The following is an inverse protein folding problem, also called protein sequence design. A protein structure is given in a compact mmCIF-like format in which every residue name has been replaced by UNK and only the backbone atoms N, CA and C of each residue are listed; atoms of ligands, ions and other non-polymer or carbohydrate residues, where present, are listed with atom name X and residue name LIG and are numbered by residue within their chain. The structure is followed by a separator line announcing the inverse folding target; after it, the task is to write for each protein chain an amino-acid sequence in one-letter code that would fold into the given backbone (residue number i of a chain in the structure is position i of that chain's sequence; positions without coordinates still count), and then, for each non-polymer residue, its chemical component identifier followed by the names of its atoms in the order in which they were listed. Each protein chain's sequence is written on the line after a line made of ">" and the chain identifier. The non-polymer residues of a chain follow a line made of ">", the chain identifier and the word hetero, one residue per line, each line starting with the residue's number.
data_IF_859585237073
#
_entry.id   IF_859585237073
#
_cell.length_a   1.000
_cell.length_b   1.000
_cell.length_c   1.000
_cell.angle_alpha   90.00
_cell.angle_beta   90.00
_cell.angle_gamma   90.00
#
_symmetry.space_group_name_H-M   'P 1'
#
loop_
_entity.id
_entity.type
_entity.pdbx_description
1 polymer ?
#
# COMPACT_ATOMS: atom_id res chain seq x y z
N UNK A 1 0.04 50.38 -48.69
CA UNK A 1 -1.24 49.39 -47.71
C UNK A 1 -1.38 48.71 -47.12
N UNK A 2 -0.67 48.31 -46.23
CA UNK A 2 -1.40 48.33 -44.76
C UNK A 2 -2.58 47.37 -44.27
N UNK A 3 -2.41 46.21 -43.47
CA UNK A 3 -1.42 46.99 -41.83
C UNK A 3 -1.56 44.80 -41.67
N UNK A 4 -0.55 44.25 -41.04
CA UNK A 4 -0.22 43.41 -40.27
C UNK A 4 -1.15 43.48 -39.01
N UNK A 5 -2.34 42.65 -38.51
CA UNK A 5 -3.17 42.64 -36.92
C UNK A 5 -1.85 41.58 -36.01
N UNK A 6 -1.22 42.39 -35.26
CA UNK A 6 -0.76 41.57 -33.93
C UNK A 6 -2.40 42.34 -32.64
N UNK A 7 -2.48 40.86 -32.06
CA UNK A 7 -3.01 41.08 -30.53
C UNK A 7 -2.27 41.82 -29.87
N UNK A 8 -2.98 42.77 -29.33
CA UNK A 8 -1.58 43.60 -28.40
C UNK A 8 -2.34 42.95 -27.04
N UNK A 9 -1.12 42.68 -26.07
CA UNK A 9 -1.12 42.44 -25.03
C UNK A 9 -1.43 43.72 -23.93
N UNK A 10 -2.68 44.38 -23.75
CA UNK A 10 -2.67 44.73 -22.53
C UNK A 10 -2.39 44.39 -21.03
N UNK A 11 -1.30 45.32 -20.79
CA UNK A 11 -0.28 44.70 -19.19
C UNK A 11 -1.81 45.69 -18.61
N UNK A 12 -2.49 45.23 -17.99
CA UNK A 12 -3.74 45.79 -16.54
C UNK A 12 -2.48 45.51 -15.85
N UNK A 13 -2.57 47.28 -14.73
CA UNK A 13 -2.18 47.94 -14.06
C UNK A 13 -2.17 47.11 -12.71
N UNK A 14 -0.77 46.89 -11.89
CA UNK A 14 -1.35 47.61 -9.86
C UNK A 14 -2.28 46.82 -9.34
N UNK A 15 -2.19 45.80 -8.44
CA UNK A 15 -2.61 45.34 -7.43
C UNK A 15 -1.83 45.37 -6.45
N UNK A 16 -1.29 46.13 -5.67
CA UNK A 16 -0.47 46.24 -4.20
C UNK A 16 -1.16 44.91 -3.51
N UNK A 17 0.14 44.22 -3.21
CA UNK A 17 0.22 43.03 -2.38
C UNK A 17 0.62 43.23 -1.16
N UNK A 18 -0.47 43.77 -0.68
CA UNK A 18 -0.62 43.78 1.33
C UNK A 18 0.04 42.33 1.51
N UNK A 19 1.01 42.05 1.98
CA UNK A 19 1.84 40.87 2.98
C UNK A 19 1.11 41.24 4.64
N UNK A 20 -0.41 40.96 4.13
CA UNK A 20 -1.09 40.09 6.27
C UNK A 20 -0.56 38.82 6.20
N UNK A 21 0.48 38.90 7.36
CA UNK A 21 0.91 37.87 7.92
C UNK A 21 -0.40 37.72 9.23
N UNK A 22 -1.51 36.86 8.99
CA UNK A 22 -2.70 36.03 9.33
C UNK A 22 -3.08 34.69 9.00
N UNK A 23 -3.03 33.63 10.03
CA UNK A 23 -2.89 32.09 9.87
C UNK A 23 -4.66 31.88 9.39
N UNK A 24 -4.74 31.36 8.05
CA UNK A 24 -6.39 31.15 8.42
C UNK A 24 -5.90 29.84 6.99
N UNK A 25 -5.60 28.69 7.41
CA UNK A 25 -5.35 27.78 6.49
C UNK A 25 -7.21 27.13 6.02
N UNK A 26 -7.78 27.99 5.00
CA UNK A 26 -9.04 27.21 4.84
C UNK A 26 -8.63 25.96 3.86
N UNK A 27 -9.24 24.88 4.98
CA UNK A 27 -9.19 23.54 4.53
C UNK A 27 -10.51 23.25 3.24
N UNK A 28 -10.25 22.47 2.19
CA UNK A 28 -10.94 22.21 1.38
C UNK A 28 -12.21 21.20 1.63
N UNK A 29 -13.38 21.79 1.43
CA UNK A 29 -14.64 20.61 1.56
C UNK A 29 -14.31 19.25 1.79
N UNK A 30 -14.50 18.22 2.85
CA UNK A 30 -14.35 16.99 2.94
C UNK A 30 -15.64 16.39 2.46
N UNK A 31 -14.99 15.74 1.56
CA UNK A 31 -15.54 14.38 0.66
C UNK A 31 -16.79 13.41 1.77
N UNK A 32 -17.75 12.88 0.93
CA UNK A 32 -18.63 12.16 1.87
C UNK A 32 -17.83 10.83 2.03
N UNK A 33 -16.74 10.13 1.39
CA UNK A 33 -16.43 9.42 1.74
C UNK A 33 -14.91 9.80 3.33
N UNK A 34 -14.66 11.35 3.03
CA UNK A 34 -14.04 11.30 4.64
C UNK A 34 -14.90 11.79 5.74
N UNK A 35 -16.09 11.56 5.35
CA UNK A 35 -17.28 12.29 5.91
C UNK A 35 -17.52 10.58 7.13
N UNK A 36 -18.06 10.04 5.97
CA UNK A 36 -17.78 8.21 6.89
C UNK A 36 -17.02 7.87 7.50
N UNK A 37 -15.42 7.84 7.27
CA UNK A 37 -14.51 7.92 7.71
C UNK A 37 -14.71 8.19 9.41
N UNK A 38 -14.72 9.58 9.65
CA UNK A 38 -14.67 10.52 10.68
C UNK A 38 -15.67 10.10 11.60
N UNK A 39 -17.46 9.59 11.02
CA UNK A 39 -18.27 9.17 11.94
C UNK A 39 -18.12 7.88 12.42
N UNK A 40 -17.03 6.82 11.51
CA UNK A 40 -17.28 5.51 12.02
C UNK A 40 -15.69 5.26 13.31
N UNK A 41 -14.92 6.50 12.98
CA UNK A 41 -13.60 5.86 13.49
C UNK A 41 -13.46 7.14 14.57
N UNK A 42 -13.74 8.77 14.46
CA UNK A 42 -13.43 9.56 15.49
C UNK A 42 -12.17 10.37 15.21
N UNK A 43 -12.37 11.93 14.93
CA UNK A 43 -11.23 12.83 14.89
C UNK A 43 -9.72 12.36 15.85
N UNK A 44 -8.98 12.29 15.29
CA UNK A 44 -7.66 11.76 15.88
C UNK A 44 -7.23 13.75 16.76
N UNK A 45 -8.07 14.43 17.38
CA UNK A 45 -7.43 14.57 18.98
C UNK A 45 -8.08 15.24 19.81
N UNK A 46 -8.62 13.86 20.85
CA UNK A 46 -8.90 13.85 22.28
C UNK A 46 -7.69 13.08 23.34
N UNK A 47 -7.01 13.67 24.61
CA UNK A 47 -6.44 13.19 25.13
C UNK A 47 -7.52 12.59 26.53
N UNK A 48 -7.62 11.79 26.54
CA UNK A 48 -8.35 10.52 27.57
C UNK A 48 -7.34 10.49 28.93
N UNK A 49 -7.57 11.11 30.40
CA UNK A 49 -6.93 11.28 31.18
C UNK A 49 -6.67 9.28 31.87
N UNK A 50 -5.81 9.62 32.52
CA UNK A 50 -4.92 8.39 33.65
C UNK A 50 -5.63 7.50 34.06
N UNK A 51 -5.67 6.11 34.65
CA UNK A 51 -5.62 5.18 35.33
C UNK A 51 -4.17 4.39 35.80
N UNK A 52 -3.99 3.93 36.41
CA UNK A 52 -2.98 3.29 37.46
C UNK A 52 -2.84 2.12 37.32
N UNK A 53 -1.74 0.96 37.10
CA UNK A 53 -1.41 0.18 36.66
C UNK A 53 -1.96 -0.99 37.85
N UNK A 54 -2.10 -2.04 38.15
CA UNK A 54 -2.06 -3.60 39.04
C UNK A 54 -1.26 -4.14 38.99
N UNK A 55 -0.24 -4.50 40.38
CA UNK A 55 0.55 -5.58 40.26
C UNK A 55 -0.06 -7.13 40.23
N UNK A 56 1.87 -7.68 40.03
CA UNK A 56 1.57 -9.41 39.49
C UNK A 56 2.10 -10.49 40.69
N UNK A 57 1.90 -11.45 41.14
CA UNK A 57 1.76 -12.62 40.25
C UNK A 57 1.24 -13.78 41.94
N UNK A 58 0.51 -14.76 41.45
CA UNK A 58 1.64 -15.83 41.69
C UNK A 58 1.07 -16.71 40.74
N UNK A 59 2.12 -18.04 40.56
CA UNK A 59 2.25 -18.90 39.77
C UNK A 59 1.67 -20.47 39.97
N UNK A 60 1.58 -21.11 38.83
CA UNK A 60 0.64 -22.56 39.15
C UNK A 60 0.52 -23.27 38.16
N UNK A 61 1.56 -23.90 37.96
CA UNK A 61 1.01 -24.73 36.69
C UNK A 61 -0.43 -26.02 36.23
N UNK A 62 -0.05 -26.01 34.93
CA UNK A 62 -1.12 -26.97 34.57
C UNK A 62 -0.70 -26.94 32.86
N UNK A 63 0.10 -28.05 32.29
CA UNK A 63 0.78 -28.82 31.49
C UNK A 63 -0.24 -28.41 30.17
N UNK A 64 -1.05 -27.54 29.65
CA UNK A 64 -1.75 -27.90 28.24
C UNK A 64 -0.58 -28.24 27.06
N UNK A 65 -0.14 -29.01 26.14
CA UNK A 65 0.15 -29.45 25.45
C UNK A 65 -0.12 -28.48 23.97
N UNK A 66 0.76 -26.96 24.42
CA UNK A 66 0.25 -25.89 23.43
C UNK A 66 1.69 -26.49 22.32
N UNK A 67 0.56 -26.97 20.96
CA UNK A 67 1.28 -26.89 19.69
C UNK A 67 2.25 -25.34 19.64
N UNK A 68 3.21 -25.81 19.78
CA UNK A 68 4.11 -23.71 19.82
C UNK A 68 4.15 -23.75 18.31
N UNK A 69 3.52 -22.93 17.74
CA UNK A 69 3.78 -22.45 16.46
C UNK A 69 3.93 -21.01 17.01
N UNK A 70 5.37 -20.41 16.76
CA UNK A 70 5.99 -19.63 17.54
C UNK A 70 4.58 -18.11 16.50
N UNK A 71 3.57 -18.18 16.57
CA UNK A 71 2.95 -16.71 15.97
C UNK A 71 2.74 -15.58 16.86
N UNK A 72 3.58 -14.71 16.85
CA UNK A 72 3.87 -13.65 17.76
C UNK A 72 2.26 -12.89 17.24
N UNK A 73 1.98 -11.69 18.89
CA UNK A 73 0.71 -10.68 18.21
C UNK A 73 0.67 -10.55 17.05
N UNK A 74 1.98 -9.87 16.68
CA UNK A 74 2.47 -9.03 15.43
C UNK A 74 2.03 -9.40 13.96
N UNK A 75 2.11 -11.13 13.95
CA UNK A 75 1.97 -12.08 13.02
C UNK A 75 0.34 -12.24 12.68
N UNK A 76 -0.32 -12.40 14.26
CA UNK A 76 -1.74 -12.41 14.13
C UNK A 76 -2.67 -11.55 13.96
N UNK A 77 -2.40 -10.28 14.42
CA UNK A 77 -2.63 -8.88 13.61
C UNK A 77 -2.74 -8.80 12.19
N UNK A 78 -1.55 -9.03 11.82
CA UNK A 78 -1.02 -8.91 9.97
C UNK A 78 -1.97 -10.09 9.43
N UNK A 79 -1.92 -10.93 9.24
CA UNK A 79 -3.20 -12.31 9.28
C UNK A 79 -4.49 -11.62 8.96
N UNK A 80 -4.81 -10.53 9.90
CA UNK A 80 -6.03 -10.32 10.35
C UNK A 80 -6.54 -9.42 9.25
N UNK A 81 -5.49 -8.23 9.24
CA UNK A 81 -5.19 -7.31 8.52
C UNK A 81 -5.19 -7.44 7.03
N UNK A 82 -4.83 -8.43 6.55
CA UNK A 82 -4.70 -8.64 5.03
C UNK A 82 -5.63 -9.40 4.60
N UNK A 83 -6.45 -10.51 5.80
CA UNK A 83 -8.08 -11.11 5.71
C UNK A 83 -8.97 -9.63 5.10
N UNK A 84 -9.11 -8.89 5.99
CA UNK A 84 -9.85 -7.85 6.13
C UNK A 84 -10.22 -6.80 5.00
N UNK A 85 -8.75 -6.77 4.19
CA UNK A 85 -8.24 -5.59 2.92
C UNK A 85 -8.30 -6.73 1.81
N UNK A 86 -8.55 -7.80 1.81
CA UNK A 86 -8.80 -8.94 1.51
C UNK A 86 -10.14 -8.90 0.52
N UNK A 87 -11.12 -8.57 2.11
CA UNK A 87 -12.32 -9.08 1.56
C UNK A 87 -12.82 -7.81 0.88
N UNK A 88 -12.30 -6.55 1.58
CA UNK A 88 -12.64 -5.50 1.20
C UNK A 88 -12.50 -5.23 -0.05
N UNK A 89 -10.99 -5.52 -0.73
CA UNK A 89 -10.71 -5.79 -2.19
C UNK A 89 -11.79 -6.39 -2.99
N UNK A 90 -12.20 -7.83 -2.47
CA UNK A 90 -13.00 -8.44 -3.38
C UNK A 90 -14.48 -7.83 -3.63
N UNK A 91 -15.00 -7.12 -2.70
CA UNK A 91 -16.35 -6.55 -2.43
C UNK A 91 -16.66 -5.55 -3.22
N UNK A 92 -15.16 -4.74 -3.72
CA UNK A 92 -15.11 -3.33 -4.47
C UNK A 92 -15.15 -3.86 -5.69
N UNK A 93 -14.43 -4.58 -6.55
CA UNK A 93 -14.68 -5.21 -7.93
C UNK A 93 -13.42 -4.63 -8.49
N UNK A 94 -12.71 -3.60 -8.05
CA UNK A 94 -12.31 -2.46 -8.40
C UNK A 94 -10.89 -3.26 -8.67
N UNK A 95 -10.85 -4.70 -8.55
CA UNK A 95 -9.56 -5.53 -8.86
C UNK A 95 -9.74 -6.55 -9.61
N UNK A 96 -9.01 -6.88 -10.17
CA UNK A 96 -8.75 -8.34 -11.32
C UNK A 96 -8.37 -9.75 -10.36
N UNK A 97 -7.61 -9.16 -9.69
CA UNK A 97 -7.12 -10.45 -8.66
C UNK A 97 -6.72 -9.14 -7.41
N UNK A 98 -6.84 -10.41 -6.10
CA UNK A 98 -6.92 -10.32 -4.87
C UNK A 98 -6.59 -11.50 -4.23
N UNK A 99 -5.42 -11.44 -3.46
CA UNK A 99 -4.89 -12.03 -2.66
C UNK A 99 -5.06 -14.04 -3.94
N UNK A 100 -4.34 -13.83 -4.89
CA UNK A 100 -4.71 -15.02 -5.81
C UNK A 100 -3.38 -15.56 -6.57
N UNK A 101 -2.71 -16.30 -7.20
CA UNK A 101 -1.71 -16.12 -8.28
C UNK A 101 -2.48 -15.60 -9.31
N UNK A 102 -1.45 -14.78 -9.85
CA UNK A 102 -1.68 -14.86 -11.58
C UNK A 102 -1.65 -16.10 -12.26
N UNK A 103 -2.53 -15.99 -12.93
CA UNK A 103 -2.78 -16.90 -14.14
C UNK A 103 -2.57 -16.25 -15.29
N UNK A 104 -1.46 -16.63 -16.73
CA UNK A 104 -1.26 -16.30 -17.97
C UNK A 104 -3.05 -16.44 -19.08
N UNK A 105 -2.61 -16.13 -19.61
CA UNK A 105 -4.03 -16.11 -21.09
C UNK A 105 -4.17 -17.13 -21.37
N UNK A 106 -4.01 -18.37 -21.23
CA UNK A 106 -4.44 -20.04 -21.12
C UNK A 106 -5.29 -20.05 -19.81
N UNK A 107 -4.78 -19.38 -18.54
CA UNK A 107 -5.25 -19.71 -17.15
C UNK A 107 -4.57 -20.15 -16.39
N UNK A 108 -3.20 -21.04 -16.95
CA UNK A 108 -2.59 -21.77 -16.17
C UNK A 108 -1.55 -20.69 -15.25
N UNK A 109 -1.06 -21.34 -14.12
CA UNK A 109 -0.47 -20.50 -12.94
C UNK A 109 0.91 -19.86 -13.78
N UNK A 110 0.88 -18.65 -13.30
CA UNK A 110 2.52 -18.50 -13.80
C UNK A 110 3.48 -18.86 -12.62
N UNK A 111 4.63 -19.39 -13.06
CA UNK A 111 5.65 -19.46 -11.71
C UNK A 111 7.13 -18.45 -12.64
N UNK A 112 7.24 -18.11 -11.29
CA UNK A 112 8.23 -16.88 -11.79
C UNK A 112 10.14 -17.33 -11.03
N UNK A 113 11.13 -17.05 -11.39
CA UNK A 113 12.11 -17.92 -10.55
C UNK A 113 11.81 -17.29 -9.05
N UNK A 114 11.87 -17.64 -8.27
CA UNK A 114 12.55 -17.69 -6.72
C UNK A 114 13.17 -16.50 -6.29
N UNK A 115 14.27 -16.24 -6.81
CA UNK A 115 15.38 -15.63 -6.41
C UNK A 115 16.11 -15.26 -7.73
N UNK A 116 16.65 -13.75 -7.87
CA UNK A 116 17.98 -13.67 -8.68
C UNK A 116 19.00 -12.86 -7.90
N UNK A 117 19.98 -13.30 -8.43
CA UNK A 117 21.43 -13.31 -7.87
C UNK A 117 21.48 -11.74 -7.80
N UNK A 118 22.75 -11.54 -7.25
CA UNK A 118 23.61 -9.90 -7.84
C UNK A 118 23.93 -10.15 -9.16
N UNK A 119 24.48 -10.98 -10.12
CA UNK A 119 24.74 -10.92 -11.59
C UNK A 119 23.54 -11.13 -12.25
N UNK A 120 22.42 -10.85 -11.87
CA UNK A 120 20.79 -10.58 -12.53
C UNK A 120 20.49 -12.29 -12.75
N UNK A 121 21.33 -13.35 -12.38
CA UNK A 121 20.64 -14.62 -12.39
C UNK A 121 19.51 -15.26 -11.89
N UNK A 122 18.76 -15.61 -12.60
CA UNK A 122 17.76 -16.49 -12.29
C UNK A 122 18.04 -17.74 -11.59
N UNK A 123 17.25 -18.29 -10.28
CA UNK A 123 17.07 -19.60 -9.53
C UNK A 123 16.62 -20.26 -10.31
N UNK A 124 16.89 -21.91 -10.37
CA UNK A 124 16.41 -22.53 -11.05
C UNK A 124 14.83 -22.95 -10.25
N UNK A 125 14.85 -22.65 -9.06
CA UNK A 125 13.91 -23.27 -8.27
C UNK A 125 12.19 -22.05 -8.80
N UNK A 126 11.11 -22.10 -9.04
CA UNK A 126 10.39 -21.62 -9.12
C UNK A 126 9.20 -21.23 -8.39
N UNK A 127 8.66 -20.09 -8.32
CA UNK A 127 7.44 -19.90 -7.14
C UNK A 127 6.72 -19.41 -7.72
N UNK A 128 5.25 -19.35 -7.42
CA UNK A 128 3.76 -18.18 -7.75
C UNK A 128 4.53 -17.04 -7.29
N UNK A 129 3.45 -16.23 -7.85
CA UNK A 129 3.47 -14.83 -7.34
C UNK A 129 2.12 -14.51 -6.95
N UNK A 130 1.94 -13.88 -5.67
CA UNK A 130 0.37 -14.39 -4.90
C UNK A 130 0.54 -12.60 -4.50
N UNK A 131 -0.04 -11.60 -4.91
CA UNK A 131 0.39 -10.50 -4.40
C UNK A 131 -0.88 -9.92 -4.14
N UNK A 132 -1.60 -8.51 -2.93
CA UNK A 132 -2.53 -8.81 -1.92
C UNK A 132 -3.11 -8.58 -2.97
N UNK A 133 -3.16 -7.42 -3.72
CA UNK A 133 -3.73 -7.00 -5.38
C UNK A 133 -3.51 -6.90 -6.24
N UNK A 134 -4.15 -7.03 -7.29
CA UNK A 134 -3.81 -6.79 -8.74
C UNK A 134 -4.76 -5.51 -9.78
N UNK A 135 -4.12 -4.56 -10.03
CA UNK A 135 -5.20 -4.32 -11.77
C UNK A 135 -4.75 -4.07 -12.37
N UNK A 136 -4.97 -5.05 -13.59
CA UNK A 136 -4.68 -4.97 -14.91
C UNK A 136 -4.90 -3.66 -15.93
N UNK A 137 -3.81 -3.85 -17.13
CA UNK A 137 -3.89 -1.77 -17.89
C UNK A 137 -5.80 -1.79 -17.95
N UNK A 138 -5.91 -0.81 -18.06
CA UNK A 138 -5.16 0.38 -17.83
C UNK A 138 -5.16 1.02 -16.58
N UNK A 139 -5.16 0.64 -15.28
CA UNK A 139 -4.68 1.15 -14.73
C UNK A 139 -3.46 0.95 -13.60
N UNK A 140 -3.16 -0.57 -13.97
CA UNK A 140 -1.82 -1.05 -13.97
C UNK A 140 -1.04 -1.01 -12.67
N UNK A 141 -1.77 -1.53 -11.66
CA UNK A 141 -1.09 -1.45 -10.03
C UNK A 141 -1.34 -2.85 -9.66
N UNK A 142 -0.05 -3.43 -8.87
CA UNK A 142 -0.19 -3.84 -7.67
C UNK A 142 0.16 -3.33 -6.31
N UNK A 143 -0.67 -4.22 -5.29
CA UNK A 143 -0.64 -3.76 -4.31
C UNK A 143 -0.61 -4.30 -3.48
N UNK A 144 0.34 -4.13 -2.11
CA UNK A 144 0.83 -4.81 -1.25
C UNK A 144 0.96 -4.30 0.24
N UNK A 145 0.41 -4.84 0.87
CA UNK A 145 -0.11 -4.74 2.49
C UNK A 145 1.39 -5.26 3.29
N UNK A 146 2.26 -3.98 4.23
CA UNK A 146 3.11 -4.04 4.77
C UNK A 146 2.99 -3.42 5.90
N UNK A 147 3.54 -3.86 7.23
CA UNK A 147 3.52 -3.10 8.61
C UNK A 147 4.44 -1.93 8.69
N UNK A 148 3.65 -1.08 9.24
CA UNK A 148 4.67 0.41 9.45
C UNK A 148 6.26 -0.15 10.09
N UNK A 149 7.27 0.69 9.62
CA UNK A 149 8.65 0.72 10.33
C UNK A 149 9.43 -0.46 9.17
N UNK A 150 8.49 -1.28 8.59
CA UNK A 150 9.17 -2.46 7.23
C UNK A 150 9.97 -2.22 6.33
N UNK A 151 11.75 -2.26 6.29
CA UNK A 151 11.88 -1.80 5.36
C UNK A 151 11.70 -2.30 4.20
N UNK A 152 11.33 -1.55 2.87
CA UNK A 152 11.21 -2.13 1.07
C UNK A 152 12.03 -2.89 0.63
N UNK A 153 13.33 -2.84 0.96
CA UNK A 153 14.44 -3.73 0.88
C UNK A 153 14.38 -5.03 1.45
N UNK A 154 13.65 -5.44 2.16
CA UNK A 154 13.48 -6.85 2.40
C UNK A 154 12.56 -7.71 1.48
N UNK A 155 12.01 -6.61 0.99
CA UNK A 155 10.64 -7.25 0.36
C UNK A 155 11.07 -7.17 -1.41
N UNK A 156 12.21 -6.73 -1.64
CA UNK A 156 12.44 -6.67 -3.17
C UNK A 156 12.83 -8.02 -4.10
N UNK A 157 12.72 -9.14 -3.46
CA UNK A 157 12.47 -10.19 -4.46
C UNK A 157 10.96 -10.52 -4.69
N UNK A 158 10.35 -10.28 -3.76
CA UNK A 158 8.94 -10.71 -3.62
C UNK A 158 8.01 -9.63 -4.86
N UNK A 159 8.40 -8.17 -4.34
CA UNK A 159 7.86 -7.49 -5.44
C UNK A 159 8.59 -7.71 -6.93
N UNK A 160 9.89 -7.79 -6.97
CA UNK A 160 10.17 -8.15 -8.23
C UNK A 160 9.45 -9.72 -9.05
N UNK A 161 8.92 -10.54 -7.91
CA UNK A 161 8.56 -11.91 -8.56
C UNK A 161 7.20 -11.19 -9.01
N UNK A 162 6.39 -10.29 -8.36
CA UNK A 162 5.19 -9.62 -8.89
C UNK A 162 5.16 -8.93 -9.62
N UNK A 163 6.49 -8.17 -10.20
CA UNK A 163 6.44 -7.14 -11.64
C UNK A 163 6.58 -8.32 -12.80
N UNK A 164 7.04 -9.33 -12.67
CA UNK A 164 7.43 -10.44 -13.69
C UNK A 164 6.56 -11.42 -13.69
N UNK A 165 6.02 -11.74 -12.71
CA UNK A 165 4.41 -12.17 -13.27
C UNK A 165 2.97 -11.11 -13.81
N UNK A 166 3.22 -10.18 -13.60
CA UNK A 166 2.12 -9.09 -13.91
C UNK A 166 3.00 -9.01 -15.24
N UNK A 167 4.02 -8.64 -16.11
CA UNK A 167 4.58 -8.73 -17.49
C UNK A 167 4.39 -9.90 -17.87
N UNK A 168 4.31 -11.29 -17.62
CA UNK A 168 3.82 -12.21 -18.11
C UNK A 168 2.70 -12.37 -18.36
N UNK A 169 1.89 -11.99 -17.71
CA UNK A 169 0.15 -12.40 -17.72
C UNK A 169 -0.56 -10.63 -18.84
N UNK A 170 0.10 -9.76 -18.67
CA UNK A 170 -0.55 -8.40 -19.46
C UNK A 170 0.44 -7.90 -20.45
N UNK A 171 2.07 -8.36 -20.71
CA UNK A 171 2.57 -7.98 -21.54
C UNK A 171 3.40 -6.92 -21.37
N UNK A 172 2.92 -6.33 -20.53
CA UNK A 172 4.03 -4.85 -20.27
C UNK A 172 4.03 -5.07 -18.49
N UNK A 173 4.98 -4.30 -17.95
CA UNK A 173 4.99 -4.11 -16.14
C UNK A 173 4.02 -3.05 -15.75
N UNK A 174 3.44 -3.17 -14.49
CA UNK A 174 2.77 -2.72 -14.20
C UNK A 174 3.10 -1.36 -14.39
N UNK A 175 2.28 0.06 -13.94
CA UNK A 175 2.40 1.03 -13.73
C UNK A 175 3.33 1.67 -12.46
N UNK A 176 2.89 1.11 -11.56
CA UNK A 176 3.22 1.20 -10.15
C UNK A 176 3.30 0.20 -9.11
N UNK A 177 4.16 0.28 -8.36
CA UNK A 177 3.82 -0.77 -7.13
C UNK A 177 3.19 0.67 -6.12
N UNK A 178 2.09 0.36 -5.12
CA UNK A 178 1.67 0.37 -4.04
C UNK A 178 1.70 -0.26 -3.01
N UNK A 179 2.60 0.21 -1.96
CA UNK A 179 2.60 -0.61 -0.48
C UNK A 179 1.63 0.24 0.71
N UNK A 180 0.64 -0.19 0.86
CA UNK A 180 -0.23 -0.14 2.09
C UNK A 180 0.44 -0.33 3.54
N UNK A 181 0.63 0.86 4.12
CA UNK A 181 1.22 0.63 5.45
C UNK A 181 0.23 0.38 6.66
N UNK A 182 0.59 -0.51 7.47
CA UNK A 182 -0.55 -0.63 8.78
C UNK A 182 0.37 -0.66 9.79
N UNK A 183 -0.63 -0.22 11.08
CA UNK A 183 0.16 -0.46 12.30
C UNK A 183 0.38 -1.81 12.66
N UNK A 184 1.42 -2.36 13.09
CA UNK A 184 1.05 -3.99 13.57
C UNK A 184 0.77 -4.13 15.15
N UNK A 185 0.24 -2.99 15.75
CA UNK A 185 -0.32 -3.45 16.65
C UNK A 185 -1.83 -3.65 16.65
N UNK A 186 -2.64 -2.16 16.05
CA UNK A 186 -3.23 -1.73 16.01
C UNK A 186 -3.99 -2.47 14.83
N UNK A 187 -3.08 -2.61 13.60
CA UNK A 187 -4.14 -3.13 12.33
C UNK A 187 -4.18 -1.71 11.77
N UNK A 188 -4.27 -0.33 11.98
CA UNK A 188 -5.38 0.30 11.23
C UNK A 188 -4.11 0.88 10.07
N UNK A 189 -4.72 1.73 9.08
CA UNK A 189 -3.77 2.23 8.04
C UNK A 189 -2.86 3.56 8.70
N UNK A 190 -1.93 3.39 8.14
CA UNK A 190 -0.70 4.01 8.74
C UNK A 190 0.43 4.71 7.44
N UNK A 191 -0.16 5.01 5.85
CA UNK A 191 0.04 5.29 5.43
C UNK A 191 0.01 4.56 4.18
N UNK A 192 0.85 4.93 2.89
CA UNK A 192 0.71 4.76 1.36
C UNK A 192 2.16 4.99 0.74
N UNK A 193 2.91 4.35 0.24
CA UNK A 193 3.64 4.53 -0.41
C UNK A 193 3.86 4.02 -1.73
N UNK A 194 4.01 4.67 -2.96
CA UNK A 194 3.90 4.50 -4.75
C UNK A 194 5.28 4.90 -5.33
N UNK A 195 5.63 3.61 -5.42
CA UNK A 195 6.97 3.14 -6.09
C UNK A 195 7.16 2.75 -7.97
N UNK A 196 7.96 3.41 -8.30
CA UNK A 196 8.37 2.44 -9.86
C UNK A 196 8.74 1.24 -9.87
N UNK A 197 8.57 0.34 -10.85
CA UNK A 197 8.42 -1.09 -10.89
C UNK A 197 10.08 -1.30 -11.13
N UNK A 198 10.75 0.11 -11.92
CA UNK A 198 12.09 -0.14 -11.74
C UNK A 198 13.08 0.21 -10.60
N UNK A 199 11.84 0.55 -9.25
CA UNK A 199 12.83 0.90 -8.17
C UNK A 199 13.71 -0.77 -7.54
N UNK A 200 12.53 -1.73 -8.03
CA UNK A 200 12.83 -3.36 -7.87
C UNK A 200 13.66 -3.99 -8.60
N UNK A 201 14.36 -3.51 -9.51
CA UNK A 201 15.46 -4.26 -10.49
C UNK A 201 16.44 -4.47 -9.56
N UNK A 202 16.70 -5.82 -9.43
CA UNK A 202 18.21 -6.60 -8.68
C UNK A 202 19.18 -6.64 -10.42
N UNK A 203 20.37 -6.12 -9.90
CA UNK A 203 21.33 -6.44 -10.97
C UNK A 203 21.80 -7.62 -11.05
#
# INVERSE_FOLDING_TARGET
>A
MSFFLHPQVHLAEGFPIEFSNKKDVIEPPQTENQRKWDETFGKPNEPKPNQKPPEKPPEGTGEEKKNITGETSSSKTGKKVHKQKADERRASGDYDLVNEPLKDKDGKTIEVPKRIDKQGRPSKKTQKAIPDAVQGPPKGNIIDDKPLGRPISKDKQEIRRFIDAYKIKYGEPPKQIIIERYDPKTGAPAGREIYDPSDFKIP
#
